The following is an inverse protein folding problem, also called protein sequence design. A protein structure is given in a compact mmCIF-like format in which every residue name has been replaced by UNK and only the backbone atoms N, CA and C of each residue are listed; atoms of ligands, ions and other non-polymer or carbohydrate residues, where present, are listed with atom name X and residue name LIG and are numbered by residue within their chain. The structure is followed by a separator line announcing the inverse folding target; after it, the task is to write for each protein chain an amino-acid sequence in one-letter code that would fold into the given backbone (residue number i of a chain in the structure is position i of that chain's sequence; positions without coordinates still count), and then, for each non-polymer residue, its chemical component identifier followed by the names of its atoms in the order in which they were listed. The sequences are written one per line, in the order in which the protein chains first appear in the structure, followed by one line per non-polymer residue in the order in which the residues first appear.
data_IF_464374019831
#
_entry.id   IF_464374019831
#
_cell.length_a   1.000
_cell.length_b   1.000
_cell.length_c   1.000
_cell.angle_alpha   90.00
_cell.angle_beta   90.00
_cell.angle_gamma   90.00
#
_symmetry.space_group_name_H-M   'P 1'
#
loop_
_entity.id
_entity.type
_entity.pdbx_description
1 polymer ?
#
# COMPACT_ATOMS: atom_id res chain seq x y z
N UNK A 1 -49.82 -16.81 -20.26
CA UNK A 1 -49.13 -16.17 -19.67
C UNK A 1 -48.24 -15.95 -18.68
N UNK A 2 -46.90 -16.83 -19.62
CA UNK A 2 -45.78 -17.40 -19.09
C UNK A 2 -44.74 -16.97 -19.70
N UNK A 3 -43.93 -16.07 -18.71
CA UNK A 3 -42.88 -15.07 -18.84
C UNK A 3 -41.80 -16.25 -18.34
N UNK A 4 -40.97 -17.58 -18.87
CA UNK A 4 -39.88 -17.80 -18.77
C UNK A 4 -38.45 -18.04 -18.79
N UNK A 5 -38.01 -17.32 -17.91
CA UNK A 5 -36.67 -17.41 -17.56
C UNK A 5 -35.77 -16.28 -18.37
N UNK A 6 -35.36 -15.44 -17.06
CA UNK A 6 -34.22 -14.52 -17.25
C UNK A 6 -33.17 -15.02 -16.92
N UNK A 7 -32.64 -15.71 -18.20
CA UNK A 7 -30.65 -16.05 -17.89
C UNK A 7 -30.30 -15.19 -16.79
N UNK A 8 -29.23 -15.54 -15.99
CA UNK A 8 -28.54 -14.77 -15.67
C UNK A 8 -27.48 -14.12 -16.98
N UNK A 9 -27.21 -13.08 -16.20
CA UNK A 9 -26.46 -12.00 -17.30
C UNK A 9 -24.88 -12.75 -16.79
N UNK A 10 -24.44 -13.85 -17.43
CA UNK A 10 -23.30 -14.15 -17.63
C UNK A 10 -22.65 -13.08 -18.11
N UNK A 11 -21.98 -12.05 -17.42
CA UNK A 11 -21.42 -11.21 -17.43
C UNK A 11 -20.05 -11.89 -18.31
N UNK A 12 -19.50 -11.88 -19.41
CA UNK A 12 -18.33 -12.37 -19.83
C UNK A 12 -17.29 -12.07 -19.66
N UNK A 13 -16.55 -12.71 -18.67
CA UNK A 13 -15.10 -13.34 -17.97
C UNK A 13 -14.08 -13.44 -18.53
N UNK A 14 -14.22 -12.53 -19.43
CA UNK A 14 -12.94 -12.26 -20.51
C UNK A 14 -12.91 -10.61 -21.07
N UNK A 15 -12.94 -10.08 -20.01
CA UNK A 15 -12.63 -8.38 -20.27
C UNK A 15 -10.89 -8.08 -20.31
N UNK A 16 -10.28 -7.71 -21.14
CA UNK A 16 -9.25 -7.16 -21.30
C UNK A 16 -8.70 -6.43 -20.56
N UNK A 17 -9.90 -5.22 -20.07
CA UNK A 17 -9.75 -3.86 -19.16
C UNK A 17 -9.54 -4.48 -17.71
N UNK A 18 -9.50 -5.57 -17.26
CA UNK A 18 -8.66 -6.14 -16.50
C UNK A 18 -6.96 -6.34 -16.11
N UNK A 19 -6.41 -5.89 -17.42
CA UNK A 19 -4.97 -5.85 -17.44
C UNK A 19 -4.58 -4.70 -16.23
N UNK A 20 -4.06 -5.87 -15.43
CA UNK A 20 -2.99 -5.54 -14.83
C UNK A 20 -2.94 -4.49 -13.84
N UNK A 21 -3.80 -4.10 -12.74
CA UNK A 21 -3.44 -3.12 -11.41
C UNK A 21 -2.38 -3.57 -10.70
N UNK A 22 -1.29 -3.61 -11.00
CA UNK A 22 -0.13 -3.97 -10.80
C UNK A 22 -0.21 -3.08 -9.18
N UNK A 23 -0.70 -3.83 -8.17
CA UNK A 23 -0.91 -3.29 -6.91
C UNK A 23 0.28 -2.71 -6.43
N UNK A 24 0.97 -1.83 -6.66
CA UNK A 24 2.26 -1.19 -5.81
C UNK A 24 1.92 -1.23 -4.16
N UNK A 25 2.85 -2.29 -3.76
CA UNK A 25 2.43 -2.53 -2.16
C UNK A 25 2.89 -1.07 -1.50
N UNK A 26 2.59 0.19 -1.98
CA UNK A 26 2.67 1.28 -1.14
C UNK A 26 3.69 1.25 0.18
N UNK A 27 2.76 0.77 0.94
CA UNK A 27 3.52 0.15 2.48
C UNK A 27 4.24 -0.83 2.44
N UNK A 28 5.12 -1.71 1.51
CA UNK A 28 6.00 -2.41 1.48
C UNK A 28 7.36 -1.68 1.01
N UNK A 29 6.70 -0.75 0.35
CA UNK A 29 8.27 -0.23 -0.40
C UNK A 29 8.37 1.32 0.93
N UNK A 30 7.36 1.85 1.69
CA UNK A 30 7.49 2.59 2.73
C UNK A 30 8.84 2.03 3.32
N UNK A 31 8.25 0.53 3.81
CA UNK A 31 9.15 -0.07 4.79
C UNK A 31 10.30 -0.50 4.35
N UNK A 32 10.57 -1.15 3.13
CA UNK A 32 11.89 -1.33 2.51
C UNK A 32 12.85 0.38 2.45
N UNK A 33 12.20 1.45 2.73
CA UNK A 33 12.90 2.59 2.04
C UNK A 33 13.02 2.93 3.94
N UNK A 34 12.37 2.51 4.87
CA UNK A 34 12.73 2.67 6.39
C UNK A 34 13.67 1.52 7.01
N UNK A 35 13.82 0.66 6.62
CA UNK A 35 14.46 -0.60 6.49
C UNK A 35 16.28 0.41 6.58
N UNK A 36 16.51 0.42 4.65
CA UNK A 36 17.33 1.15 4.58
C UNK A 36 18.10 2.40 5.45
N UNK A 37 16.86 3.23 5.38
CA UNK A 37 17.19 4.74 5.99
C UNK A 37 16.17 4.67 7.74
N UNK A 38 16.83 4.16 8.51
CA UNK A 38 15.65 4.65 9.99
C UNK A 38 15.29 5.82 10.02
N UNK A 39 16.27 6.61 9.89
CA UNK A 39 15.75 7.99 10.34
C UNK A 39 15.51 8.65 9.70
N UNK A 40 15.09 8.29 8.54
CA UNK A 40 14.51 9.09 7.41
C UNK A 40 13.58 10.01 7.45
N UNK A 41 13.19 11.39 7.42
CA UNK A 41 11.93 11.59 7.41
C UNK A 41 10.71 11.31 6.74
N UNK A 42 9.48 11.79 6.98
CA UNK A 42 8.19 11.48 6.01
C UNK A 42 8.32 11.91 4.83
N UNK A 43 8.46 12.87 4.60
CA UNK A 43 9.24 14.25 2.91
C UNK A 43 10.23 13.58 2.61
N UNK A 44 11.33 12.75 3.04
CA UNK A 44 12.40 12.17 2.95
C UNK A 44 11.66 11.42 1.70
N UNK A 45 11.07 10.38 2.73
CA UNK A 45 10.70 9.10 1.74
C UNK A 45 9.77 9.10 0.89
N UNK A 46 8.39 10.63 1.35
CA UNK A 46 7.35 10.76 -0.24
C UNK A 46 9.06 11.18 -1.54
N UNK A 47 9.49 12.18 -1.09
CA UNK A 47 10.97 12.60 -2.33
C UNK A 47 11.50 11.31 -2.84
N UNK A 48 11.85 10.50 -2.20
CA UNK A 48 12.35 9.10 -3.04
C UNK A 48 11.36 8.33 -3.47
N UNK A 49 9.92 8.30 -2.82
CA UNK A 49 8.95 7.33 -3.66
C UNK A 49 8.54 7.94 -4.91
N UNK A 50 8.46 9.80 -4.82
CA UNK A 50 7.82 10.31 -6.08
C UNK A 50 9.35 10.26 -6.89
N UNK A 51 10.53 10.14 -6.61
CA UNK A 51 11.64 10.16 -7.93
C UNK A 51 11.38 8.90 -8.65
N UNK A 52 10.58 7.69 -7.94
CA UNK A 52 10.56 6.18 -8.56
C UNK A 52 9.18 6.24 -9.67
N UNK A 53 8.53 8.01 -9.56
CA UNK A 53 7.01 7.77 -10.26
C UNK A 53 5.75 7.49 -9.51
N UNK A 54 6.33 7.16 -7.84
CA UNK A 54 5.16 7.12 -7.35
C UNK A 54 4.78 8.19 -6.15
N UNK A 55 3.68 8.08 -6.34
CA UNK A 55 2.90 9.67 -5.52
C UNK A 55 1.86 8.90 -4.58
N UNK A 56 2.08 9.03 -2.97
CA UNK A 56 1.92 8.57 -2.09
C UNK A 56 1.29 9.49 -1.26
N UNK A 57 0.11 9.61 -0.55
CA UNK A 57 -0.55 10.11 0.15
C UNK A 57 0.72 10.30 1.77
N UNK A 58 0.87 12.35 1.83
CA UNK A 58 1.96 12.35 2.56
C UNK A 58 1.80 11.84 4.25
N UNK A 59 0.31 11.46 4.79
CA UNK A 59 -0.53 11.49 5.67
C UNK A 59 -0.29 9.94 6.04
N UNK A 60 -0.26 9.29 5.20
CA UNK A 60 -0.05 7.57 4.91
C UNK A 60 1.20 7.57 5.49
N UNK A 61 1.82 8.25 5.05
CA UNK A 61 3.83 7.98 4.87
C UNK A 61 3.78 8.00 6.64
N UNK A 62 3.92 9.70 7.23
CA UNK A 62 3.95 9.84 7.99
C UNK A 62 3.32 8.51 9.35
N UNK A 63 1.73 8.47 9.31
CA UNK A 63 1.49 7.23 9.73
C UNK A 63 2.31 5.78 10.12
N UNK A 64 2.83 5.09 8.73
CA UNK A 64 3.36 4.46 8.17
C UNK A 64 5.01 4.34 9.57
N UNK A 65 5.23 5.68 8.99
CA UNK A 65 7.07 6.27 9.45
C UNK A 65 6.83 5.52 11.45
N UNK A 66 5.43 6.36 12.16
CA UNK A 66 5.16 6.36 13.34
C UNK A 66 5.06 4.89 13.94
N UNK A 67 4.32 4.18 12.83
CA UNK A 67 4.55 3.05 13.23
C UNK A 67 5.67 1.71 13.64
N UNK A 68 6.27 2.21 12.57
CA UNK A 68 7.65 1.71 12.12
C UNK A 68 8.36 1.91 13.28
N UNK A 69 8.64 3.60 13.48
CA UNK A 69 9.28 3.67 14.84
C UNK A 69 8.54 3.49 16.32
N UNK A 70 7.69 3.04 16.50
CA UNK A 70 7.11 2.77 17.42
C UNK A 70 6.89 1.18 17.65
N UNK A 71 7.32 0.40 16.43
CA UNK A 71 7.62 -0.78 16.59
C UNK A 71 9.16 -1.40 16.66
N UNK A 72 9.72 -0.67 16.51
CA UNK A 72 11.44 -0.25 16.22
C UNK A 72 11.92 0.03 18.10
N UNK A 73 11.32 0.70 18.61
CA UNK A 73 11.30 0.95 19.93
C UNK A 73 10.81 0.31 20.91
N UNK A 74 9.88 -0.11 20.63
CA UNK A 74 9.42 -1.49 21.43
C UNK A 74 9.88 -2.75 21.66
N UNK A 75 11.55 -3.02 20.45
CA UNK A 75 12.10 -4.21 20.94
C UNK A 75 12.71 -3.86 21.97
N UNK A 76 12.83 -2.32 22.43
CA UNK A 76 14.00 -2.21 23.75
C UNK A 76 13.17 -2.05 25.37
N UNK A 77 12.21 -2.76 25.21
CA UNK A 77 11.29 -2.62 26.70
C UNK A 77 10.92 -4.26 27.01
N UNK A 78 11.75 -4.86 27.40
CA UNK A 78 11.39 -5.99 27.82
C UNK A 78 12.31 -6.24 29.39
N UNK A 79 11.17 -5.90 30.17
CA UNK A 79 11.27 -6.06 32.11
C UNK A 79 12.45 -5.19 32.76
N UNK A 80 12.18 -4.52 33.81
CA UNK A 80 12.68 -3.54 35.08
C UNK A 80 11.63 -4.07 35.87
#
# INVERSE_FOLDING_TARGET
MDIAGSKPHEFPSDAPWRAVQRRIDTKALVLDLLQKHPEAAPDEIAAMLARSGIQVNGMLIAHLVQEYRRKAGRGGSIHG
#
